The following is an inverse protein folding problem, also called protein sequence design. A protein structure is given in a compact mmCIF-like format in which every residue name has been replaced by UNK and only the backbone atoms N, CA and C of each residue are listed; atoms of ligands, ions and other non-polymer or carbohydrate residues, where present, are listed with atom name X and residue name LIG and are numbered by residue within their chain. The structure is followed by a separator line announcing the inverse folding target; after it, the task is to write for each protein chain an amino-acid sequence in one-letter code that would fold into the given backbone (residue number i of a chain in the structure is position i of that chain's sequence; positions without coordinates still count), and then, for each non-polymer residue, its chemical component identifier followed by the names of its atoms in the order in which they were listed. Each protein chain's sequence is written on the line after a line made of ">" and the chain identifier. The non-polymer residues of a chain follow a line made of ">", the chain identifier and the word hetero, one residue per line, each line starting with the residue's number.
data_IF_588185776647
#
_entry.id   IF_588185776647
#
_cell.length_a   1.000
_cell.length_b   1.000
_cell.length_c   1.000
_cell.angle_alpha   90.00
_cell.angle_beta   90.00
_cell.angle_gamma   90.00
#
_symmetry.space_group_name_H-M   'P 1'
#
loop_
_entity.id
_entity.type
_entity.pdbx_description
1 polymer ?
#
# COMPACT_ATOMS: atom_id res chain seq x y z
N UNK A 1 -5.66 -9.79 -8.19
CA UNK A 1 -5.35 -8.32 -8.56
C UNK A 1 -6.54 -7.57 -8.35
N UNK A 2 -6.93 -6.40 -7.88
CA UNK A 2 -8.03 -5.52 -7.60
C UNK A 2 -7.56 -4.40 -7.94
N UNK A 3 -8.68 -3.46 -8.79
CA UNK A 3 -8.57 -2.23 -9.31
C UNK A 3 -9.88 -1.74 -8.28
N UNK A 4 -9.00 -0.45 -7.47
CA UNK A 4 -10.01 0.46 -6.82
C UNK A 4 -9.83 1.72 -7.31
N UNK A 5 -11.33 1.73 -8.77
CA UNK A 5 -11.27 3.14 -9.28
C UNK A 5 -13.10 4.06 -9.06
N UNK A 6 -12.80 4.72 -9.72
CA UNK A 6 -13.85 5.50 -9.24
C UNK A 6 -14.11 7.54 -10.10
N UNK A 7 -15.18 7.37 -10.52
CA UNK A 7 -15.33 8.63 -11.75
C UNK A 7 -14.77 10.24 -11.23
N UNK A 8 -14.34 10.35 -10.07
CA UNK A 8 -14.71 11.68 -9.26
C UNK A 8 -13.33 11.91 -8.40
N UNK A 9 -12.39 13.31 -8.47
CA UNK A 9 -11.55 13.31 -7.19
C UNK A 9 -11.90 13.55 -6.22
N UNK A 10 -11.38 12.93 -5.29
CA UNK A 10 -11.90 12.86 -3.69
C UNK A 10 -13.30 12.05 -3.41
N UNK A 11 -13.57 10.95 -3.54
CA UNK A 11 -14.47 9.46 -3.84
C UNK A 11 -13.82 8.46 -3.23
N UNK A 12 -12.39 8.80 -2.73
CA UNK A 12 -12.53 8.20 -1.30
C UNK A 12 -11.51 6.78 -2.16
N UNK A 13 -11.03 6.78 -3.77
CA UNK A 13 -10.33 5.55 -3.64
C UNK A 13 -9.09 5.22 -3.45
N UNK A 14 -8.06 6.17 -2.77
CA UNK A 14 -6.93 5.69 -2.39
C UNK A 14 -7.35 5.25 -0.80
N UNK A 15 -7.86 5.64 -0.36
CA UNK A 15 -8.49 5.73 1.13
C UNK A 15 -9.13 4.36 1.46
N UNK A 16 -9.83 3.76 0.63
CA UNK A 16 -10.28 2.42 0.19
C UNK A 16 -9.42 1.37 -0.33
N UNK A 17 -8.66 1.76 -0.77
CA UNK A 17 -6.86 1.22 -1.43
C UNK A 17 -6.49 0.40 -0.31
N UNK A 18 -5.99 1.80 0.72
CA UNK A 18 -5.05 1.38 1.83
C UNK A 18 -6.03 0.54 3.05
N UNK A 19 -7.11 1.00 3.04
CA UNK A 19 -8.41 0.14 3.87
C UNK A 19 -8.13 -1.56 3.54
N UNK A 20 -8.83 -1.68 2.56
CA UNK A 20 -8.34 -3.19 1.98
C UNK A 20 -7.26 -3.67 2.10
N UNK A 21 -5.60 -2.81 1.84
CA UNK A 21 -4.22 -3.99 2.40
C UNK A 21 -4.53 -3.95 3.50
N UNK A 22 -5.08 -2.95 4.49
CA UNK A 22 -4.87 -2.87 5.98
C UNK A 22 -5.73 -4.10 6.28
N UNK A 23 -6.96 -4.97 5.92
CA UNK A 23 -7.67 -5.51 6.20
C UNK A 23 -6.97 -6.95 5.78
N UNK A 24 -6.00 -7.03 4.13
CA UNK A 24 -5.56 -7.82 4.24
C UNK A 24 -4.21 -8.45 5.36
N UNK A 25 -3.32 -7.15 5.83
CA UNK A 25 -2.09 -7.35 6.91
C UNK A 25 -3.16 -8.20 7.90
N UNK A 26 -4.18 -7.48 8.40
CA UNK A 26 -4.71 -8.30 9.81
C UNK A 26 -5.16 -9.81 9.73
N UNK A 27 -5.39 -10.18 7.86
CA UNK A 27 -5.20 -11.87 7.26
C UNK A 27 -3.77 -12.34 7.41
N UNK A 28 -2.89 -11.65 7.89
CA UNK A 28 -1.49 -12.26 7.62
C UNK A 28 -0.66 -12.41 6.36
N UNK A 29 -1.64 -11.86 5.54
CA UNK A 29 -1.38 -11.48 4.02
C UNK A 29 -0.36 -9.98 4.15
N UNK A 30 0.57 -9.84 2.62
CA UNK A 30 1.15 -9.21 2.28
C UNK A 30 1.20 -9.01 1.00
N UNK A 31 0.04 -7.66 1.36
CA UNK A 31 -0.37 -6.68 -0.23
C UNK A 31 0.35 -5.69 -0.29
N UNK A 32 0.47 -5.94 -1.84
CA UNK A 32 1.57 -4.65 -2.42
C UNK A 32 0.08 -3.47 -2.95
N UNK A 33 0.25 -2.33 -2.94
CA UNK A 33 -0.65 -1.38 -3.05
C UNK A 33 0.12 -0.14 -3.83
N UNK A 34 -0.28 -0.23 -5.44
CA UNK A 34 0.31 1.19 -6.28
C UNK A 34 -0.57 2.14 -6.54
N UNK A 35 0.05 3.09 -6.43
CA UNK A 35 -0.84 4.24 -7.17
C UNK A 35 -0.98 4.40 -8.34
N UNK A 36 -2.40 4.28 -8.95
CA UNK A 36 -2.30 4.41 -10.63
C UNK A 36 -3.10 5.78 -10.55
N UNK A 37 -2.89 6.95 -10.13
CA UNK A 37 -3.24 8.48 -10.31
C UNK A 37 -2.00 9.13 -10.54
N UNK A 38 -1.93 9.20 -12.13
CA UNK A 38 -0.70 9.95 -12.60
C UNK A 38 -0.61 11.56 -11.92
N UNK A 39 -2.01 12.08 -12.20
CA UNK A 39 -2.46 12.86 -11.97
C UNK A 39 -2.19 13.85 -10.91
N UNK A 40 -2.69 12.84 -10.22
CA UNK A 40 -2.70 13.41 -8.48
C UNK A 40 -2.28 12.20 -7.63
N UNK A 41 -1.35 11.98 -7.25
CA UNK A 41 -0.80 10.46 -6.45
C UNK A 41 -1.18 10.91 -5.22
N UNK A 42 -1.42 10.43 -4.70
CA UNK A 42 -2.20 10.75 -2.75
C UNK A 42 -1.45 9.21 -1.65
N UNK A 43 -1.21 8.15 -2.41
CA UNK A 43 -1.17 6.66 -1.68
C UNK A 43 -0.07 7.51 -0.68
N UNK A 44 1.23 7.96 -1.30
CA UNK A 44 2.24 7.90 -0.28
C UNK A 44 1.88 8.98 1.02
N UNK A 45 1.18 9.84 0.82
CA UNK A 45 0.73 10.85 2.07
C UNK A 45 0.00 9.60 2.77
N UNK A 46 -1.04 9.07 2.29
CA UNK A 46 -2.12 8.52 3.26
C UNK A 46 -1.43 7.14 3.97
N UNK A 47 -0.11 6.47 3.32
CA UNK A 47 0.80 5.05 3.67
C UNK A 47 1.88 5.63 4.84
N UNK A 48 1.95 7.15 4.41
CA UNK A 48 3.35 7.83 5.57
C UNK A 48 4.31 7.65 5.05
N UNK A 49 4.94 7.38 3.74
CA UNK A 49 6.31 6.91 2.92
C UNK A 49 6.45 7.96 1.79
N UNK A 50 7.96 8.34 1.90
CA UNK A 50 8.26 9.18 0.85
C UNK A 50 7.33 9.24 -0.55
N UNK A 51 7.64 9.80 -1.41
CA UNK A 51 6.94 9.79 -2.59
C UNK A 51 7.90 8.98 -3.59
N UNK A 52 9.33 9.57 -3.26
CA UNK A 52 10.39 9.00 -4.33
C UNK A 52 10.93 8.36 -3.61
N UNK A 53 11.71 7.50 -4.14
CA UNK A 53 11.59 6.57 -5.38
C UNK A 53 9.91 6.13 -5.75
N UNK A 54 9.56 6.29 -6.64
CA UNK A 54 8.26 5.89 -7.48
C UNK A 54 8.26 4.42 -8.52
N UNK A 55 7.25 4.29 -8.93
CA UNK A 55 7.27 3.41 -9.32
C UNK A 55 7.78 3.20 -10.99
N UNK A 56 8.27 4.54 -11.15
CA UNK A 56 9.28 4.79 -12.82
C UNK A 56 10.80 4.94 -12.07
N UNK A 57 11.30 4.71 -11.02
CA UNK A 57 12.42 4.10 -10.78
C UNK A 57 12.70 2.80 -11.74
N UNK A 58 14.09 3.03 -11.88
CA UNK A 58 14.82 1.53 -13.05
C UNK A 58 14.81 0.39 -11.82
N UNK A 59 14.92 0.51 -10.81
CA UNK A 59 14.61 -0.68 -9.58
C UNK A 59 13.57 -0.27 -9.29
N UNK A 60 11.93 -1.73 -9.34
CA UNK A 60 10.97 -1.40 -9.09
C UNK A 60 10.93 -2.22 -7.00
N UNK A 61 12.28 -2.25 -6.88
CA UNK A 61 12.55 -2.68 -5.35
C UNK A 61 12.65 -1.56 -4.59
N UNK A 62 13.74 -0.44 -5.51
CA UNK A 62 13.36 0.26 -4.33
C UNK A 62 12.63 1.46 -4.67
N UNK A 63 10.97 0.93 -5.70
CA UNK A 63 10.17 1.58 -5.23
C UNK A 63 9.35 1.24 -4.49
N UNK A 64 9.82 0.00 -3.78
CA UNK A 64 8.71 -0.32 -2.48
C UNK A 64 8.47 0.12 -0.96
N UNK A 65 7.44 1.10 -0.75
CA UNK A 65 8.12 1.40 0.55
C UNK A 65 6.99 0.42 2.03
N UNK A 66 7.65 0.60 2.82
CA UNK A 66 6.92 -0.11 4.23
C UNK A 66 6.14 0.97 4.76
N UNK A 67 4.69 0.60 4.42
CA UNK A 67 3.98 1.49 5.39
C UNK A 67 4.21 1.44 6.90
N UNK A 68 4.43 2.66 7.50
CA UNK A 68 4.06 2.75 8.76
C UNK A 68 3.00 2.84 9.28
N UNK A 69 1.53 3.21 8.42
CA UNK A 69 0.54 3.59 8.94
C UNK A 69 -0.39 2.28 8.71
N UNK A 70 0.38 0.72 8.22
CA UNK A 70 0.34 -0.64 8.01
C UNK A 70 1.43 -1.29 8.81
N UNK A 71 1.58 -1.53 9.92
CA UNK A 71 2.84 -2.30 10.69
C UNK A 71 2.40 -3.87 10.25
N UNK A 72 3.70 -4.30 9.76
CA UNK A 72 3.17 -5.68 9.38
C UNK A 72 3.29 -6.66 11.22
N UNK A 73 2.24 -7.56 10.93
CA UNK A 73 2.23 -7.89 12.75
C UNK A 73 3.54 -8.68 12.41
N UNK A 74 4.60 -9.17 13.33
CA UNK A 74 5.65 -10.06 13.31
C UNK A 74 5.15 -11.08 13.27
N UNK A 75 6.24 -11.77 12.43
CA UNK A 75 5.72 -13.99 12.54
C UNK A 75 5.63 -13.95 13.80
N UNK A 76 4.76 -14.84 14.03
CA UNK A 76 4.94 -15.39 15.58
C UNK A 76 5.81 -16.66 14.93
N UNK A 77 7.01 -16.93 15.73
CA UNK A 77 7.73 -17.52 15.75
C UNK A 77 6.60 -18.81 15.96
N UNK A 78 7.25 -19.80 15.01
CA UNK A 78 6.60 -21.03 15.14
C UNK A 78 6.94 -21.75 16.31
N UNK A 79 6.64 -21.50 17.62
CA UNK A 79 6.76 -22.68 18.37
C UNK A 79 7.02 -24.10 18.05
N UNK A 80 8.33 -24.55 18.39
CA UNK A 80 8.77 -26.09 18.05
C UNK A 80 7.90 -26.81 19.27
N UNK A 81 6.96 -27.47 19.04
CA UNK A 81 6.66 -28.69 20.18
C UNK A 81 7.92 -29.84 19.79
#
# INVERSE_FOLDING_TARGET
>A
MLAVAGGKGGSGKTTTALGIAGALVKRRRRPVVVDCDLDAPNLHVRAGVDRDPGVDAPDPVAAAHESPALPRRGRRASGGR
#
